data_IF_629869825272
#
_entry.id   IF_629869825272
#
_cell.length_a   1.000
_cell.length_b   1.000
_cell.length_c   1.000
_cell.angle_alpha   90.00
_cell.angle_beta   90.00
_cell.angle_gamma   90.00
#
_symmetry.space_group_name_H-M   'P 1'
#
loop_
_entity.id
_entity.type
_entity.pdbx_description
1 polymer ?
#
# COMPACT_ATOMS: atom_id res chain seq x y z
N UNK A 1 2.86 -18.87 57.51
CA UNK A 1 3.09 -18.89 56.27
C UNK A 1 2.22 -18.22 55.42
N UNK A 2 3.12 -16.99 54.78
CA UNK A 2 2.27 -16.56 53.73
C UNK A 2 2.76 -16.95 52.45
N UNK A 3 1.24 -17.11 51.31
CA UNK A 3 1.30 -17.70 50.76
C UNK A 3 2.09 -16.38 49.50
N UNK A 4 2.90 -16.31 48.57
CA UNK A 4 3.31 -15.20 47.65
C UNK A 4 2.75 -16.05 46.41
N UNK A 5 1.67 -14.97 46.25
CA UNK A 5 1.03 -15.03 44.57
C UNK A 5 2.42 -14.54 43.94
N UNK A 6 3.06 -15.93 42.93
CA UNK A 6 3.42 -15.23 41.69
C UNK A 6 2.46 -14.71 40.67
N UNK A 7 2.98 -13.36 40.36
CA UNK A 7 2.34 -12.93 39.71
C UNK A 7 2.58 -13.38 37.97
N UNK A 8 1.78 -13.73 36.99
CA UNK A 8 1.73 -14.14 36.44
C UNK A 8 1.92 -13.06 35.24
N UNK A 9 2.92 -13.08 34.61
CA UNK A 9 3.41 -12.62 32.95
C UNK A 9 2.22 -12.03 32.13
N UNK A 10 1.96 -11.26 31.90
CA UNK A 10 1.24 -10.97 30.76
C UNK A 10 1.55 -10.78 29.77
N UNK A 11 1.32 -12.12 29.14
CA UNK A 11 1.94 -12.28 27.59
C UNK A 11 1.21 -10.90 27.06
N UNK A 12 2.02 -10.07 26.52
CA UNK A 12 1.81 -9.59 25.32
C UNK A 12 1.30 -10.17 24.08
N UNK A 13 0.55 -10.42 23.50
CA UNK A 13 0.24 -10.88 22.17
C UNK A 13 1.02 -9.60 21.34
N UNK A 14 2.07 -10.39 20.84
CA UNK A 14 3.24 -8.92 20.20
C UNK A 14 1.84 -9.54 18.54
N UNK A 15 1.20 -8.40 18.54
CA UNK A 15 0.43 -7.92 17.32
C UNK A 15 1.39 -7.78 16.42
N UNK A 16 1.16 -8.73 15.31
CA UNK A 16 1.90 -8.39 13.91
C UNK A 16 1.70 -7.34 13.37
N UNK A 17 2.94 -6.50 12.91
CA UNK A 17 3.34 -5.55 12.38
C UNK A 17 3.55 -5.19 11.32
N UNK A 18 3.32 -4.21 10.22
CA UNK A 18 3.91 -4.13 8.77
C UNK A 18 5.61 -4.31 8.62
N UNK A 19 6.39 -4.47 9.75
CA UNK A 19 7.57 -5.10 10.07
C UNK A 19 8.12 -6.52 10.16
N UNK A 20 6.85 -7.36 10.21
CA UNK A 20 7.44 -8.56 10.38
C UNK A 20 7.07 -9.20 8.74
N UNK A 21 6.71 -8.43 7.63
CA UNK A 21 6.77 -8.75 6.61
C UNK A 21 7.72 -8.66 5.54
N UNK A 22 7.87 -9.46 4.65
CA UNK A 22 8.77 -9.70 3.14
C UNK A 22 8.10 -9.59 2.01
N UNK A 23 8.50 -9.35 0.97
CA UNK A 23 8.37 -9.29 -0.08
C UNK A 23 9.26 -9.32 -1.56
N UNK A 24 8.90 -10.06 -2.87
CA UNK A 24 9.96 -9.90 -3.63
C UNK A 24 10.19 -8.47 -4.41
N UNK A 25 10.98 -8.18 -4.78
CA UNK A 25 11.02 -6.85 -5.95
C UNK A 25 10.95 -7.76 -7.00
N UNK A 26 10.94 -6.74 -8.24
CA UNK A 26 10.40 -6.80 -9.48
C UNK A 26 11.61 -8.12 -10.13
N UNK A 27 12.80 -7.53 -9.41
CA UNK A 27 14.32 -8.25 -10.34
C UNK A 27 14.25 -9.56 -9.38
N UNK A 28 13.48 -10.38 -8.47
CA UNK A 28 13.84 -11.44 -7.52
C UNK A 28 14.38 -11.23 -6.38
N UNK A 29 14.52 -9.94 -5.66
CA UNK A 29 15.21 -10.18 -4.80
C UNK A 29 14.10 -9.63 -3.53
N UNK A 30 14.81 -10.39 -2.48
CA UNK A 30 13.67 -10.24 -1.40
C UNK A 30 13.96 -9.24 -0.79
N UNK A 31 12.97 -8.73 -0.01
CA UNK A 31 12.81 -7.20 0.63
C UNK A 31 11.99 -7.69 2.26
N UNK A 32 12.96 -7.03 2.66
CA UNK A 32 12.36 -7.19 4.30
C UNK A 32 12.37 -5.91 4.55
N UNK A 33 10.50 -5.83 4.85
CA UNK A 33 9.95 -4.84 5.76
C UNK A 33 10.12 -4.25 6.88
N UNK A 34 11.54 -5.18 7.93
CA UNK A 34 11.74 -4.76 9.21
C UNK A 34 13.24 -3.71 9.07
N UNK A 35 13.32 -3.49 7.45
CA UNK A 35 14.68 -2.54 7.39
C UNK A 35 14.28 -0.79 6.74
N UNK A 36 12.63 -0.93 7.03
CA UNK A 36 12.06 0.40 6.81
C UNK A 36 11.45 0.88 8.42
N UNK A 37 11.95 -0.04 9.50
CA UNK A 37 11.57 0.53 10.29
C UNK A 37 11.89 2.07 10.76
N UNK A 38 11.47 3.11 10.79
CA UNK A 38 11.57 4.39 11.65
C UNK A 38 11.28 5.22 10.47
N UNK A 39 10.89 4.67 8.91
CA UNK A 39 10.35 5.08 7.85
C UNK A 39 8.86 5.67 7.75
N UNK A 40 8.47 6.70 7.17
CA UNK A 40 6.76 6.51 6.79
C UNK A 40 7.03 5.72 5.51
N UNK A 41 5.76 4.77 5.45
CA UNK A 41 5.60 4.32 3.97
C UNK A 41 4.34 4.21 3.72
N UNK A 42 4.60 4.49 2.02
CA UNK A 42 3.18 4.54 1.07
C UNK A 42 3.26 3.56 0.29
N UNK A 43 2.27 2.92 0.65
CA UNK A 43 1.75 0.87 -0.22
C UNK A 43 1.50 1.39 -0.95
N UNK A 44 1.24 1.01 -2.61
CA UNK A 44 0.04 0.89 -3.50
C UNK A 44 0.30 -0.16 -4.41
N UNK A 45 -1.17 -0.40 -4.68
CA UNK A 45 -1.37 -1.12 -5.31
C UNK A 45 -1.39 -0.94 -7.23
N UNK A 46 -0.71 -1.45 -8.03
CA UNK A 46 -0.31 -0.22 -9.07
C UNK A 46 -0.64 -1.06 -10.36
N UNK A 47 -1.05 -0.83 -11.66
CA UNK A 47 -1.08 -1.08 -13.29
C UNK A 47 -0.50 -0.51 -14.35
N UNK A 48 -0.03 -0.81 -15.10
CA UNK A 48 0.37 -0.23 -16.36
C UNK A 48 -0.50 0.41 -17.18
N UNK A 49 -1.89 -0.12 -17.15
CA UNK A 49 -2.86 -0.04 -17.93
C UNK A 49 -4.00 0.54 -17.48
N UNK A 50 -4.04 1.05 -16.46
CA UNK A 50 -5.50 1.66 -15.79
C UNK A 50 -5.48 3.82 -16.33
N UNK A 51 -6.85 3.65 -16.07
CA UNK A 51 -7.10 5.24 -16.03
C UNK A 51 -6.31 5.99 -14.86
N UNK A 52 -5.98 5.48 -14.08
CA UNK A 52 -5.07 5.82 -12.61
C UNK A 52 -4.13 5.83 -12.92
N UNK A 53 -3.25 5.43 -14.17
CA UNK A 53 -1.97 4.99 -14.51
C UNK A 53 -0.77 6.08 -14.25
N UNK A 54 -1.66 7.37 -14.86
CA UNK A 54 -1.17 8.82 -14.79
C UNK A 54 -0.95 9.74 -13.27
N UNK A 55 -1.57 8.53 -11.78
CA UNK A 55 -0.97 8.97 -10.73
C UNK A 55 0.39 8.87 -10.26
N UNK A 56 0.87 7.78 -11.39
CA UNK A 56 2.64 7.85 -11.18
C UNK A 56 3.50 8.72 -11.24
N UNK A 57 3.32 9.95 -11.92
CA UNK A 57 3.69 11.22 -11.42
C UNK A 57 3.40 11.75 -10.70
N UNK A 58 2.19 12.17 -9.71
CA UNK A 58 2.05 12.20 -8.34
C UNK A 58 2.88 11.65 -7.61
N UNK A 59 3.25 10.25 -7.56
CA UNK A 59 3.78 9.30 -6.38
C UNK A 59 4.89 9.53 -6.59
N UNK A 60 5.54 9.75 -7.88
CA UNK A 60 6.89 9.98 -8.17
C UNK A 60 7.32 11.67 -7.35
N UNK A 61 7.13 12.45 -7.63
CA UNK A 61 7.38 13.68 -7.05
C UNK A 61 7.16 13.69 -5.73
N UNK A 62 5.90 12.72 -4.85
CA UNK A 62 5.84 12.97 -3.55
C UNK A 62 7.17 12.13 -2.86
N UNK A 63 7.36 10.71 -3.81
CA UNK A 63 8.75 10.64 -3.47
C UNK A 63 10.02 10.97 -3.30
N UNK A 64 10.30 11.99 -4.61
CA UNK A 64 11.89 13.32 -4.97
C UNK A 64 11.62 14.00 -3.64
N UNK A 65 10.53 14.07 -3.31
CA UNK A 65 10.11 15.63 -2.14
C UNK A 65 10.31 14.78 -0.62
N UNK A 66 10.24 13.89 -0.36
CA UNK A 66 9.51 13.60 0.95
C UNK A 66 11.18 11.95 0.99
N UNK A 67 11.88 11.55 0.16
CA UNK A 67 12.46 10.54 0.56
C UNK A 67 13.73 10.85 1.41
N UNK A 68 14.38 11.51 1.36
CA UNK A 68 15.80 12.58 2.28
C UNK A 68 15.04 12.38 3.57
N UNK A 69 14.04 12.38 3.83
CA UNK A 69 12.66 13.12 5.16
C UNK A 69 12.45 11.42 5.71
N UNK A 70 12.77 10.69 5.20
CA UNK A 70 12.02 9.34 4.92
C UNK A 70 11.20 9.02 4.76
N UNK A 71 10.72 9.07 3.82
CA UNK A 71 9.19 8.50 3.12
C UNK A 71 9.79 7.54 1.94
N UNK A 72 9.22 6.27 2.21
CA UNK A 72 9.92 5.33 1.45
C UNK A 72 8.30 4.95 0.70
N UNK A 73 8.43 5.06 -1.03
CA UNK A 73 7.27 4.51 -1.92
C UNK A 73 7.59 3.24 -2.24
N UNK A 74 6.90 2.47 -2.05
CA UNK A 74 6.52 0.94 -2.67
C UNK A 74 5.55 0.57 -3.54
N UNK A 75 4.97 0.16 -4.97
CA UNK A 75 4.54 -0.38 -5.73
C UNK A 75 4.34 -1.54 -5.66
N UNK A 76 3.36 -1.86 -5.62
CA UNK A 76 2.78 -3.32 -5.77
C UNK A 76 2.08 -4.22 -7.22
N UNK A 77 2.70 -4.15 -8.34
CA UNK A 77 1.62 -4.44 -10.16
C UNK A 77 1.36 -5.50 -8.97
N UNK A 78 -0.59 -5.36 -9.75
CA UNK A 78 -1.84 -6.34 -9.50
C UNK A 78 -2.65 -6.52 -10.79
N UNK A 79 -2.64 -7.39 -11.61
CA UNK A 79 -3.58 -7.69 -12.49
C UNK A 79 -4.94 -8.10 -12.41
N UNK A 80 -5.48 -8.34 -10.98
CA UNK A 80 -7.25 -8.70 -10.60
C UNK A 80 -8.09 -7.79 -11.28
N UNK A 81 -7.66 -6.24 -11.31
CA UNK A 81 -8.65 -5.16 -12.32
C UNK A 81 -8.54 -5.06 -13.34
N UNK A 82 -9.28 -6.13 -14.43
CA UNK A 82 -9.75 -5.93 -15.17
C UNK A 82 -8.58 -6.15 -16.18
N UNK A 83 -7.42 -6.94 -15.46
CA UNK A 83 -6.27 -7.25 -16.62
C UNK A 83 -5.59 -6.52 -16.83
N UNK A 84 -5.46 -4.95 -16.22
CA UNK A 84 -4.75 -4.10 -16.39
C UNK A 84 -3.53 -3.96 -16.12
N UNK A 85 -2.97 -4.65 -16.09
CA UNK A 85 -1.12 -4.66 -15.77
C UNK A 85 -0.71 -6.24 -16.11
N UNK A 86 -0.83 -6.76 -17.47
CA UNK A 86 -0.20 -8.08 -18.39
C UNK A 86 1.12 -8.05 -18.32
N UNK A 87 2.00 -7.18 -18.18
CA UNK A 87 3.29 -7.35 -18.52
C UNK A 87 3.80 -8.19 -17.37
N UNK A 88 4.95 -8.68 -17.59
CA UNK A 88 6.03 -9.51 -16.69
C UNK A 88 6.12 -8.52 -15.92
N UNK A 89 7.06 -8.83 -14.32
CA UNK A 89 7.79 -8.31 -13.88
C UNK A 89 8.47 -6.65 -14.34
N UNK A 90 9.63 -7.39 -15.49
CA UNK A 90 10.53 -6.49 -15.54
C UNK A 90 9.87 -5.67 -16.53
N UNK A 91 8.61 -6.41 -17.34
CA UNK A 91 7.99 -4.96 -18.75
C UNK A 91 7.49 -4.47 -17.68
N UNK A 92 6.81 -4.19 -16.72
CA UNK A 92 6.36 -3.25 -16.10
C UNK A 92 6.95 -2.39 -14.83
N UNK A 93 8.20 -2.52 -14.38
CA UNK A 93 9.01 -1.92 -13.82
C UNK A 93 9.97 -1.01 -14.95
N UNK A 94 10.39 -1.74 -15.85
CA UNK A 94 10.76 -0.48 -17.25
C UNK A 94 10.10 0.37 -17.85
N UNK A 95 8.17 -0.39 -18.13
CA UNK A 95 6.98 1.03 -18.41
C UNK A 95 7.52 1.94 -17.58
N UNK A 96 7.41 1.93 -16.07
CA UNK A 96 7.22 2.90 -14.89
C UNK A 96 8.06 3.81 -14.94
N UNK A 97 8.99 3.07 -14.46
CA UNK A 97 10.60 3.47 -15.20
C UNK A 97 10.74 4.88 -16.50
N UNK A 98 10.60 4.28 -17.87
CA UNK A 98 10.41 4.84 -18.79
C UNK A 98 9.77 5.82 -19.14
N UNK A 99 8.32 6.24 -18.52
CA UNK A 99 6.92 6.51 -19.04
C UNK A 99 6.72 7.52 -17.65
N UNK A 100 6.79 7.59 -16.63
CA UNK A 100 6.92 8.39 -15.65
C UNK A 100 8.11 8.53 -14.70
N UNK A 101 9.25 8.20 -15.19
CA UNK A 101 10.35 8.05 -14.54
C UNK A 101 10.50 7.77 -12.98
N UNK A 102 9.52 6.69 -12.31
CA UNK A 102 9.66 6.56 -11.12
C UNK A 102 10.84 5.77 -10.66
N UNK A 103 11.55 6.26 -9.19
CA UNK A 103 12.54 5.86 -8.95
C UNK A 103 12.43 5.30 -7.49
N UNK A 104 11.14 5.15 -7.18
CA UNK A 104 11.11 4.28 -6.04
C UNK A 104 10.61 2.83 -6.37
N UNK A 105 11.03 2.05 -5.43
CA UNK A 105 10.39 0.29 -5.84
C UNK A 105 9.11 0.03 -6.27
N UNK A 106 9.85 -0.86 -7.17
CA UNK A 106 8.48 -1.67 -7.38
C UNK A 106 8.48 -3.23 -7.62
N UNK A 107 7.56 -3.23 -6.76
CA UNK A 107 7.56 -5.54 -6.46
C UNK A 107 7.27 -6.32 -7.41
N UNK A 108 7.30 -7.53 -7.05
CA UNK A 108 6.54 -8.59 -8.05
C UNK A 108 5.20 -8.23 -8.38
N UNK A 109 4.64 -8.58 -8.98
CA UNK A 109 2.95 -8.47 -9.23
C UNK A 109 2.59 -9.41 -8.47
N UNK A 110 1.77 -9.20 -7.74
CA UNK A 110 0.79 -10.01 -6.14
C UNK A 110 -0.78 -10.05 -7.02
N UNK A 111 -1.60 -10.39 -6.17
CA UNK A 111 -2.81 -10.36 -5.73
C UNK A 111 -2.86 -9.86 -4.78
N UNK A 112 -3.90 -8.89 -4.23
CA UNK A 112 -4.04 -8.40 -2.81
C UNK A 112 -5.31 -8.62 -2.62
N UNK A 113 -6.22 -9.23 -3.43
CA UNK A 113 -7.62 -9.68 -2.73
C UNK A 113 -7.88 -11.45 -2.82
N UNK A 114 -8.67 -11.65 -2.56
CA UNK A 114 -9.09 -13.30 -2.68
C UNK A 114 -8.29 -14.17 -1.80
N UNK A 115 -8.00 -15.67 -1.90
CA UNK A 115 -7.39 -16.58 -1.18
C UNK A 115 -6.10 -16.41 -1.66
N UNK A 116 -5.63 -16.27 -2.88
CA UNK A 116 -3.99 -15.64 -3.06
C UNK A 116 -3.51 -14.89 -2.60
N UNK A 117 -4.21 -13.62 -2.13
CA UNK A 117 -3.76 -12.30 -1.81
C UNK A 117 -2.72 -12.55 -0.78
N UNK A 118 -1.75 -11.65 -1.17
CA UNK A 118 0.28 -11.33 -0.27
C UNK A 118 0.14 -11.01 0.70
N UNK A 119 0.27 -11.79 1.86
CA UNK A 119 0.11 -11.15 3.28
C UNK A 119 0.08 -9.79 3.50
N UNK A 120 0.93 -8.82 3.17
CA UNK A 120 1.00 -7.70 3.31
C UNK A 120 -0.08 -7.32 3.42
N UNK A 121 -0.83 -7.27 2.13
CA UNK A 121 -2.37 -6.62 2.01
C UNK A 121 -3.38 -7.56 2.51
N UNK A 122 -3.00 -8.18 3.27
CA UNK A 122 -3.95 -9.11 4.58
C UNK A 122 -4.28 -8.36 5.02
N UNK A 123 -3.03 -7.79 6.15
CA UNK A 123 -2.63 -7.56 6.96
C UNK A 123 -3.04 -5.79 6.72
N UNK A 124 -2.94 -4.93 5.82
CA UNK A 124 -3.16 -4.22 5.01
C UNK A 124 -5.29 -3.72 5.40
N UNK A 125 -5.41 -4.42 4.70
CA UNK A 125 -6.74 -4.63 4.81
C UNK A 125 -7.64 -5.00 6.06
N UNK A 126 -6.96 -5.81 6.49
CA UNK A 126 -7.51 -5.61 8.32
C UNK A 126 -7.09 -4.37 9.14
N UNK A 127 -5.94 -3.66 8.97
CA UNK A 127 -5.35 -2.75 9.79
C UNK A 127 -6.75 -1.60 9.63
N UNK A 128 -6.58 -0.93 8.08
CA UNK A 128 -7.43 0.02 7.64
C UNK A 128 -8.19 -0.54 6.19
N UNK A 129 -9.60 -0.87 7.12
CA UNK A 129 -10.37 -1.52 6.25
C UNK A 129 -11.52 -0.76 5.40
N UNK A 130 -11.27 0.24 6.04
CA UNK A 130 -12.02 1.60 5.09
C UNK A 130 -11.53 2.42 4.13
N UNK A 131 -11.45 2.67 3.14
CA UNK A 131 -11.33 4.01 2.30
C UNK A 131 -11.75 5.18 2.32
N UNK A 132 -10.25 6.07 2.76
CA UNK A 132 -10.88 7.62 2.45
C UNK A 132 -10.46 8.16 1.33
N UNK A 133 -11.60 9.06 1.18
CA UNK A 133 -12.16 10.08 0.03
C UNK A 133 -11.76 11.18 0.23
N UNK A 134 -10.42 11.61 -0.34
CA UNK A 134 -10.25 12.87 -0.27
C UNK A 134 -10.14 13.50 -1.35
N UNK A 135 -10.58 15.30 -1.50
CA UNK A 135 -10.76 15.85 -3.28
C UNK A 135 -11.73 16.22 -3.70
N UNK A 136 -12.94 16.70 -4.36
CA UNK A 136 -13.82 16.68 -4.82
C UNK A 136 -14.17 15.52 -5.83
N UNK A 137 -12.56 15.43 -6.38
CA UNK A 137 -13.19 14.33 -7.43
C UNK A 137 -13.63 12.39 -6.78
N UNK A 138 -13.13 12.69 -5.32
CA UNK A 138 -12.85 11.16 -4.90
C UNK A 138 -14.18 11.21 -4.10
N UNK A 139 -14.92 11.89 -3.74
CA UNK A 139 -16.14 11.69 -3.12
C UNK A 139 -17.37 11.31 -4.40
N UNK A 140 -17.37 11.81 -5.75
CA UNK A 140 -17.88 11.22 -6.63
C UNK A 140 -17.79 9.94 -7.24
N UNK A 141 -16.98 9.46 -7.43
CA UNK A 141 -16.82 8.16 -7.99
C UNK A 141 -17.13 6.91 -7.12
N UNK A 142 -16.42 7.09 -6.04
CA UNK A 142 -17.13 5.73 -4.80
C UNK A 142 -18.16 4.70 -5.04
N UNK A 143 -19.33 5.55 -5.38
CA UNK A 143 -20.21 4.69 -5.85
C UNK A 143 -20.34 3.80 -7.40
N UNK A 144 -19.00 4.45 -8.52
CA UNK A 144 -18.91 3.90 -9.13
C UNK A 144 -17.97 2.32 -9.18
N UNK A 145 -17.14 2.51 -8.05
CA UNK A 145 -15.94 1.38 -8.02
C UNK A 145 -17.01 0.34 -7.29
N UNK A 146 -18.08 0.02 -6.79
CA UNK A 146 -18.76 -0.36 -6.67
C UNK A 146 -19.15 -1.61 -7.08
N UNK A 147 -19.34 -0.90 -8.28
CA UNK A 147 -20.49 -1.37 -9.64
C UNK A 147 -19.19 -2.20 -10.61
N UNK A 148 -18.01 -1.74 -10.38
CA UNK A 148 -17.33 -2.34 -11.89
C UNK A 148 -16.26 -2.84 -11.24
N UNK A 149 -15.93 -3.38 -10.19
CA UNK A 149 -14.81 -4.23 -9.61
C UNK A 149 -15.48 -6.04 -9.55
N UNK A 150 -14.92 -6.41 -10.09
CA UNK A 150 -15.34 -7.91 -9.94
C UNK A 150 -14.54 -9.05 -8.76
N UNK A 151 -13.17 -8.37 -8.64
CA UNK A 151 -12.54 -9.03 -7.02
C UNK A 151 -12.67 -8.70 -5.70
N UNK A 152 -13.94 -7.95 -5.58
CA UNK A 152 -14.59 -7.33 -4.62
C UNK A 152 -15.51 -8.40 -3.74
N UNK A 153 -15.12 -8.67 -2.70
CA UNK A 153 -15.92 -10.00 -1.90
C UNK A 153 -16.64 -9.59 -0.28
N UNK A 154 -15.59 -9.00 -0.02
CA UNK A 154 -15.47 -8.17 0.98
C UNK A 154 -15.64 -6.49 1.38
N UNK A 155 -16.40 -5.89 1.93
CA UNK A 155 -16.18 -4.79 2.56
C UNK A 155 -14.48 -3.79 2.29
N UNK A 156 -13.51 -5.09 3.33
CA UNK A 156 -12.55 -4.37 3.63
C UNK A 156 -11.72 -4.54 2.03
N UNK A 157 -11.67 -5.38 1.20
CA UNK A 157 -11.44 -5.56 -0.23
C UNK A 157 -10.71 -4.33 -0.77
N UNK A 158 -10.03 -3.89 -1.40
CA UNK A 158 -8.79 -3.38 -2.65
C UNK A 158 -10.05 -3.16 -3.70
N UNK A 159 -10.20 -1.93 -3.86
CA UNK A 159 -11.55 -1.60 -4.85
C UNK A 159 -11.18 -1.60 -6.09
N UNK A 160 -10.15 -0.68 -6.51
CA UNK A 160 -9.48 -0.95 -7.81
C UNK A 160 -7.71 -0.58 -7.43
N UNK A 161 -7.38 -0.92 -8.12
CA UNK A 161 -5.53 -0.05 -8.55
C UNK A 161 -5.36 1.03 -8.43
N UNK A 162 -4.47 1.31 -7.70
CA UNK A 162 -4.22 2.99 -7.18
C UNK A 162 -4.64 3.05 -5.70
N UNK A 163 -5.36 2.18 -4.71
CA UNK A 163 -5.72 2.26 -3.73
C UNK A 163 -3.82 2.56 -3.03
N UNK A 164 -3.85 3.13 -1.65
CA UNK A 164 -3.05 3.87 -1.37
C UNK A 164 -3.35 3.45 0.15
N UNK A 165 -1.91 3.15 0.64
CA UNK A 165 -1.79 2.89 2.33
C UNK A 165 -0.59 3.61 2.94
N UNK A 166 -1.15 4.64 3.55
CA UNK A 166 -0.08 5.23 4.32
C UNK A 166 0.02 5.11 5.81
N UNK A 167 1.89 4.68 6.25
CA UNK A 167 2.05 3.95 7.19
C UNK A 167 2.92 5.26 7.54
N UNK A 168 2.74 5.14 9.75
CA UNK A 168 3.34 5.94 10.02
C UNK A 168 4.74 4.98 10.51
N UNK A 169 5.84 5.97 11.16
CA UNK A 169 7.44 5.52 11.58
C UNK A 169 7.72 4.78 12.72
N UNK A 170 6.37 4.22 13.24
CA UNK A 170 6.08 3.53 14.43
C UNK A 170 5.79 2.06 13.80
N UNK A 171 4.59 1.97 12.52
CA UNK A 171 4.17 0.87 11.84
C UNK A 171 2.85 0.56 12.68
N UNK A 172 2.05 1.87 13.25
CA UNK A 172 1.18 1.73 14.57
C UNK A 172 0.31 2.30 13.85
N UNK A 173 -0.02 3.48 13.09
CA UNK A 173 -1.13 4.65 12.68
C UNK A 173 -1.38 3.89 11.25
N UNK A 174 -2.40 3.70 10.41
CA UNK A 174 -2.11 3.09 8.71
C UNK A 174 -3.30 3.67 8.50
N UNK A 175 -3.41 4.90 7.19
CA UNK A 175 -4.55 5.28 6.81
C UNK A 175 -4.46 4.58 5.21
N UNK A 176 -5.92 4.87 5.03
CA UNK A 176 -6.03 4.20 3.52
C UNK A 176 -7.04 4.95 2.93
N UNK A 177 -6.58 5.18 0.98
CA UNK A 177 -6.84 6.27 0.22
C UNK A 177 -7.23 5.49 -0.40
N UNK A 178 -8.56 5.91 -1.41
CA UNK A 178 -9.12 5.23 -2.53
C UNK A 178 -8.33 5.59 -3.52
N UNK A 179 -8.60 4.53 -4.98
CA UNK A 179 -8.06 4.59 -5.84
C UNK A 179 -8.53 6.27 -6.40
N UNK A 180 -9.30 6.82 -5.88
CA UNK A 180 -9.74 7.85 -6.88
C UNK A 180 -8.70 9.61 -6.12
N UNK A 181 -8.50 9.22 -4.72
CA UNK A 181 -7.52 10.24 -3.91
C UNK A 181 -6.88 10.44 -4.68
N UNK A 182 -6.21 11.80 -5.15
CA UNK A 182 -5.09 12.31 -6.22
C UNK A 182 -3.71 12.20 -4.82
N UNK A 183 -2.45 11.79 -5.51
CA UNK A 183 -1.14 12.18 -4.64
C UNK A 183 -1.40 13.20 -3.65
N UNK A 184 -1.43 14.65 -4.38
CA UNK A 184 -1.53 15.99 -3.69
C UNK A 184 -2.31 15.88 -2.27
N UNK A 185 -3.56 15.54 -2.44
CA UNK A 185 -4.74 15.38 -1.65
C UNK A 185 -4.05 14.80 -0.22
N UNK A 186 -3.76 13.51 -0.02
CA UNK A 186 -2.84 13.42 1.16
C UNK A 186 -1.42 13.99 0.80
N UNK A 187 -0.69 14.79 0.95
CA UNK A 187 0.49 14.79 0.86
C UNK A 187 0.34 15.99 2.39
N UNK A 188 -0.56 16.54 3.04
CA UNK A 188 -0.38 16.80 4.67
C UNK A 188 -0.57 15.72 5.54
N UNK A 189 -0.92 15.01 4.90
CA UNK A 189 -0.90 13.65 5.88
C UNK A 189 0.38 12.66 6.02
N UNK A 190 1.44 12.70 4.53
CA UNK A 190 2.58 12.50 4.54
C UNK A 190 3.60 13.49 5.63
N UNK A 191 3.14 14.47 5.40
CA UNK A 191 4.25 15.73 6.47
C UNK A 191 3.91 15.64 7.91
N UNK A 192 2.78 14.90 8.50
CA UNK A 192 2.69 15.12 9.70
C UNK A 192 2.68 13.84 10.06
N UNK A 193 3.25 12.48 9.48
CA UNK A 193 3.79 11.55 9.94
C UNK A 193 5.41 11.61 9.46
N UNK A 194 6.06 12.00 9.09
CA UNK A 194 7.34 12.64 9.07
C UNK A 194 8.43 13.57 10.08
#
# INVERSE_FOLDING_TARGET
MQARRLRNPKKTIDMATIYDYKALASNGKEIDFADFKGKVLLIINTASKCGFTPQFDGLEALNEKYRDRGLVCIGFPCNQFKEQDPGSDGEIEEFCRLNYGVTFQIMKKIDVNGPEAHPIFEYLKQQAPAEEYLGLKAKGAAALFKTISTSVEKPSDIKWNFTKFLISRDGTEIKRYAPTTEPKDFEKDIEAML
#
